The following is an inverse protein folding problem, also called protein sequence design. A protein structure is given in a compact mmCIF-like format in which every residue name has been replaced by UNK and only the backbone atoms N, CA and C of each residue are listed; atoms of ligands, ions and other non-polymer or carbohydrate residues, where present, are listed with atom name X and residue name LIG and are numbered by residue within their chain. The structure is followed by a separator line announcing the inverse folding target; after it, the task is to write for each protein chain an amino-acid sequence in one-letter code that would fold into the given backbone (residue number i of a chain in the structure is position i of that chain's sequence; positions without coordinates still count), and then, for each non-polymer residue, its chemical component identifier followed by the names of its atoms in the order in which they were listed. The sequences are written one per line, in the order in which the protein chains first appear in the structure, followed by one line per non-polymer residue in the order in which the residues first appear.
data_IF_393956992610
#
_entry.id   IF_393956992610
#
_cell.length_a   1.000
_cell.length_b   1.000
_cell.length_c   1.000
_cell.angle_alpha   90.00
_cell.angle_beta   90.00
_cell.angle_gamma   90.00
#
_symmetry.space_group_name_H-M   'P 1'
#
loop_
_entity.id
_entity.type
_entity.pdbx_description
1 polymer ?
#
# COMPACT_ATOMS: atom_id res chain seq x y z
N UNK A 1 32.33 1.71 10.05
CA UNK A 1 31.81 0.33 10.46
C UNK A 1 30.70 0.11 10.34
N UNK A 2 30.81 -0.82 10.28
CA UNK A 2 29.15 -1.75 10.07
C UNK A 2 28.35 -2.69 11.02
N UNK A 3 26.98 -2.67 10.56
CA UNK A 3 25.93 -3.20 12.12
C UNK A 3 26.55 -4.25 12.58
N UNK A 4 27.64 -4.57 12.30
CA UNK A 4 28.14 -6.52 12.66
C UNK A 4 29.22 -5.95 12.64
N UNK A 5 30.31 -5.01 12.67
CA UNK A 5 31.53 -4.90 13.28
C UNK A 5 31.73 -5.50 14.85
N UNK A 6 32.79 -6.21 14.92
CA UNK A 6 33.15 -6.85 16.05
C UNK A 6 34.03 -5.65 16.99
N UNK A 7 33.22 -5.80 18.35
CA UNK A 7 33.24 -4.53 19.55
C UNK A 7 34.93 -5.15 19.92
N UNK A 8 35.55 -6.19 20.15
CA UNK A 8 36.89 -6.37 20.60
C UNK A 8 37.87 -5.93 20.04
N UNK A 9 37.62 -5.26 18.83
CA UNK A 9 38.71 -5.55 17.51
C UNK A 9 38.50 -3.80 17.32
N UNK A 10 37.80 -2.57 18.21
CA UNK A 10 37.68 -1.78 17.91
C UNK A 10 38.75 -1.09 18.46
N UNK A 11 39.48 -0.02 18.43
CA UNK A 11 40.67 0.50 18.94
C UNK A 11 39.68 1.64 19.15
N UNK A 12 40.42 2.41 20.58
CA UNK A 12 39.93 3.93 21.58
C UNK A 12 39.61 5.04 20.39
N UNK A 13 40.81 5.14 19.33
CA UNK A 13 40.15 6.07 18.07
C UNK A 13 38.91 5.69 17.43
N UNK A 14 38.67 4.19 17.15
CA UNK A 14 37.73 4.23 16.64
C UNK A 14 36.68 4.17 17.38
N UNK A 15 36.57 3.76 18.70
CA UNK A 15 35.56 4.41 19.70
C UNK A 15 34.90 6.10 19.66
N UNK A 16 35.94 6.54 19.44
CA UNK A 16 36.41 8.07 19.42
C UNK A 16 35.59 8.54 18.08
N UNK A 17 35.69 7.98 17.02
CA UNK A 17 35.63 8.44 15.98
C UNK A 17 33.57 8.09 15.79
N UNK A 18 33.59 6.84 16.21
CA UNK A 18 32.27 6.56 16.19
C UNK A 18 31.29 6.96 17.23
N UNK A 19 31.24 7.63 18.05
CA UNK A 19 30.88 8.64 19.16
C UNK A 19 30.85 10.12 18.70
N UNK A 20 31.84 10.57 17.85
CA UNK A 20 31.55 11.75 17.03
C UNK A 20 30.55 11.63 15.55
N UNK A 21 31.22 10.59 15.06
CA UNK A 21 29.91 10.62 14.13
C UNK A 21 28.14 10.33 14.75
N UNK A 22 28.14 9.37 15.39
CA UNK A 22 27.01 9.26 16.35
C UNK A 22 26.25 10.26 16.90
N UNK A 23 26.98 11.47 17.68
CA UNK A 23 26.96 12.28 17.72
C UNK A 23 26.47 13.59 16.96
N UNK A 24 27.15 13.67 15.95
CA UNK A 24 26.29 14.41 14.01
C UNK A 24 25.31 14.05 14.34
N UNK A 25 24.61 13.07 14.15
CA UNK A 25 23.34 12.69 13.80
C UNK A 25 22.16 12.66 14.81
N UNK A 26 23.20 12.55 16.18
CA UNK A 26 22.04 12.96 17.25
C UNK A 26 21.26 13.94 17.90
N UNK A 27 22.56 14.57 17.58
CA UNK A 27 22.23 16.08 17.91
C UNK A 27 21.29 17.06 16.99
N UNK A 28 21.16 16.86 15.80
CA UNK A 28 20.16 17.08 15.17
C UNK A 28 18.74 16.25 15.51
N UNK A 29 18.44 15.94 17.11
CA UNK A 29 17.43 15.31 17.39
C UNK A 29 16.24 14.06 16.26
N UNK A 30 15.07 13.71 16.31
CA UNK A 30 14.59 12.87 15.33
C UNK A 30 15.30 12.46 13.93
N UNK A 31 14.84 13.60 13.27
CA UNK A 31 15.30 14.29 12.34
C UNK A 31 16.78 13.31 11.72
N UNK A 32 17.56 13.26 12.34
CA UNK A 32 19.32 13.53 12.30
C UNK A 32 19.23 11.92 12.64
N UNK A 33 18.49 11.40 13.59
CA UNK A 33 18.57 9.81 13.83
C UNK A 33 18.04 9.26 12.63
N UNK A 34 16.73 9.56 11.99
CA UNK A 34 15.93 9.06 11.17
C UNK A 34 16.84 9.13 9.13
N UNK A 35 17.53 10.20 9.43
CA UNK A 35 18.58 10.47 8.28
C UNK A 35 19.97 9.05 8.43
N UNK A 36 20.41 8.77 9.90
CA UNK A 36 21.15 7.78 9.90
C UNK A 36 20.63 6.08 9.85
N UNK A 37 19.81 6.21 9.99
CA UNK A 37 18.79 4.84 9.58
C UNK A 37 18.17 4.92 8.35
N UNK A 38 17.97 5.42 7.18
CA UNK A 38 17.95 5.57 6.11
C UNK A 38 19.33 5.41 5.60
N UNK A 39 20.33 6.10 5.57
CA UNK A 39 21.78 5.71 5.23
C UNK A 39 22.12 3.98 6.02
N UNK A 40 22.07 3.56 6.70
CA UNK A 40 22.22 2.20 7.76
C UNK A 40 20.89 1.42 5.90
N UNK A 41 19.50 1.81 6.14
CA UNK A 41 18.69 0.95 5.73
C UNK A 41 19.45 0.55 3.50
N UNK A 42 19.67 2.01 3.50
CA UNK A 42 20.11 2.20 1.58
C UNK A 42 21.36 1.33 1.76
N UNK A 43 21.99 0.74 2.52
CA UNK A 43 23.26 0.01 2.34
C UNK A 43 22.94 -1.36 1.67
N UNK A 44 23.78 -2.26 0.76
CA UNK A 44 23.51 -3.14 0.30
C UNK A 44 23.95 -4.42 1.26
N UNK A 45 22.97 -5.14 1.53
CA UNK A 45 22.73 -6.36 2.41
C UNK A 45 23.74 -7.29 1.93
N UNK A 46 24.58 -7.50 2.39
CA UNK A 46 25.80 -8.74 2.10
C UNK A 46 24.88 -9.72 1.92
N UNK A 47 23.97 -10.37 2.54
CA UNK A 47 23.24 -11.63 2.54
C UNK A 47 21.87 -11.44 2.30
N UNK A 48 21.25 -12.25 1.04
CA UNK A 48 19.58 -12.02 1.12
C UNK A 48 18.90 -13.10 2.18
N UNK A 49 19.84 -13.80 2.86
CA UNK A 49 19.06 -14.96 4.01
C UNK A 49 18.58 -13.62 5.28
N UNK A 50 18.67 -12.45 5.33
CA UNK A 50 18.95 -11.51 5.96
C UNK A 50 18.33 -10.37 6.21
N UNK A 51 16.96 -10.28 5.34
CA UNK A 51 16.12 -9.21 4.80
C UNK A 51 15.22 -8.47 6.20
N UNK A 52 15.53 -8.75 7.29
CA UNK A 52 14.55 -8.19 8.30
C UNK A 52 14.86 -6.81 8.76
N UNK A 53 14.47 -6.28 9.81
CA UNK A 53 15.28 -5.13 10.55
C UNK A 53 16.55 -5.29 11.47
N UNK A 54 16.39 -6.44 11.76
CA UNK A 54 17.56 -7.25 12.85
C UNK A 54 18.77 -7.03 11.39
N UNK A 55 18.77 -7.91 10.21
CA UNK A 55 19.53 -8.03 9.47
C UNK A 55 20.14 -6.37 8.89
N UNK A 56 19.36 -4.86 8.91
CA UNK A 56 19.39 -4.36 8.86
C UNK A 56 20.58 -3.38 9.40
N UNK A 57 19.72 -3.11 10.80
CA UNK A 57 20.36 -2.47 11.86
C UNK A 57 21.04 -3.19 13.09
N UNK A 58 21.83 -4.36 12.82
CA UNK A 58 22.42 -5.13 13.40
C UNK A 58 22.21 -4.93 15.17
N UNK A 59 23.50 -4.99 15.64
CA UNK A 59 23.31 -5.05 17.06
C UNK A 59 22.59 -3.70 18.13
N UNK A 60 22.33 -2.40 17.09
CA UNK A 60 21.14 -1.86 17.51
C UNK A 60 19.82 -1.82 17.67
N UNK A 61 19.14 -2.78 16.35
CA UNK A 61 17.90 -3.61 17.12
C UNK A 61 18.13 -4.64 17.88
N UNK A 62 18.87 -5.34 18.22
CA UNK A 62 19.21 -6.06 19.08
C UNK A 62 19.55 -5.74 20.48
N UNK A 63 20.68 -4.42 20.60
CA UNK A 63 20.03 -3.79 21.90
C UNK A 63 18.68 -2.89 22.18
N UNK A 64 18.11 -2.36 21.03
CA UNK A 64 16.67 -2.38 21.67
C UNK A 64 15.69 -3.31 22.16
N UNK A 65 16.01 -4.42 21.22
CA UNK A 65 14.73 -5.62 21.67
C UNK A 65 15.05 -6.03 22.53
N UNK A 66 16.49 -6.42 23.34
CA UNK A 66 16.72 -6.99 24.33
C UNK A 66 16.92 -6.21 25.69
N UNK A 67 17.00 -5.07 25.37
CA UNK A 67 17.51 -4.21 26.38
C UNK A 67 17.11 -4.54 28.35
N UNK A 68 17.43 -4.75 29.28
CA UNK A 68 17.26 -4.93 30.33
C UNK A 68 17.10 -3.55 31.38
N UNK A 69 17.16 -2.81 30.82
CA UNK A 69 17.76 -1.47 31.70
C UNK A 69 15.87 -1.11 30.99
N UNK A 70 15.78 -0.17 32.51
CA UNK A 70 13.99 0.50 32.36
C UNK A 70 14.82 2.05 32.04
N UNK A 71 16.81 2.35 31.51
CA UNK A 71 16.72 3.91 31.90
C UNK A 71 16.10 4.26 30.71
N UNK A 72 15.72 5.54 31.03
CA UNK A 72 15.43 6.59 29.51
C UNK A 72 16.37 6.23 28.58
N UNK A 73 16.47 6.56 26.98
CA UNK A 73 17.62 5.90 26.38
C UNK A 73 17.17 7.04 24.91
N UNK A 74 15.88 8.24 25.54
CA UNK A 74 15.69 9.53 24.65
C UNK A 74 15.30 8.54 23.39
N UNK A 75 14.95 9.33 22.04
CA UNK A 75 14.72 9.16 20.93
C UNK A 75 14.73 8.37 20.56
N UNK A 76 15.70 7.40 20.71
CA UNK A 76 16.38 6.70 19.37
C UNK A 76 15.62 5.57 19.56
N UNK A 77 14.83 5.11 19.98
CA UNK A 77 14.09 3.93 20.06
C UNK A 77 12.70 3.91 19.56
N UNK A 78 12.36 5.43 19.73
CA UNK A 78 10.83 5.36 19.56
C UNK A 78 11.14 5.88 17.95
N UNK A 79 12.37 6.94 17.34
CA UNK A 79 12.77 6.87 16.00
C UNK A 79 12.71 5.79 15.16
N UNK A 80 13.93 4.78 16.08
CA UNK A 80 13.86 3.45 14.98
C UNK A 80 12.56 2.14 15.11
N UNK A 81 11.58 2.57 16.16
CA UNK A 81 10.47 2.03 16.25
C UNK A 81 9.86 2.39 14.81
N UNK A 82 9.36 3.74 14.73
CA UNK A 82 8.59 4.38 13.86
C UNK A 82 9.58 3.94 12.31
N UNK A 83 10.30 4.34 11.99
CA UNK A 83 11.07 3.73 10.96
C UNK A 83 11.20 2.14 10.32
N UNK A 84 11.35 1.89 11.44
CA UNK A 84 10.67 0.11 11.13
C UNK A 84 9.63 -0.24 10.75
N UNK A 85 8.41 0.29 11.57
CA UNK A 85 7.41 0.48 11.18
C UNK A 85 7.02 0.63 9.86
N UNK A 86 7.62 1.70 8.77
CA UNK A 86 7.44 2.94 8.11
C UNK A 86 8.15 2.04 6.83
N UNK A 87 8.90 0.90 7.12
CA UNK A 87 9.66 0.35 5.88
C UNK A 87 9.96 -1.10 6.20
N UNK A 88 9.07 -1.74 6.76
CA UNK A 88 8.88 -3.66 7.38
C UNK A 88 7.49 -3.86 7.04
N UNK A 89 7.34 -5.43 6.95
CA UNK A 89 5.87 -5.34 7.31
C UNK A 89 5.78 -6.40 8.49
N UNK A 90 5.93 -5.32 9.84
CA UNK A 90 5.53 -6.25 10.83
C UNK A 90 3.82 -6.19 11.05
N UNK A 91 3.62 -7.39 11.50
CA UNK A 91 2.65 -7.84 11.82
C UNK A 91 1.74 -7.10 13.44
N UNK A 92 0.62 -6.77 13.48
CA UNK A 92 -0.14 -6.26 14.05
C UNK A 92 0.09 -7.89 15.26
N UNK A 93 0.22 -7.27 16.67
CA UNK A 93 0.60 -8.38 17.80
C UNK A 93 2.10 -8.35 17.95
N UNK A 94 2.96 -8.47 17.32
CA UNK A 94 4.66 -8.04 17.52
C UNK A 94 4.62 -7.61 18.69
N UNK A 95 6.00 -7.62 19.26
CA UNK A 95 6.82 -6.58 20.09
C UNK A 95 7.66 -6.71 19.33
N UNK A 96 7.90 -4.97 19.57
CA UNK A 96 8.88 -4.73 18.98
C UNK A 96 9.23 -3.66 19.71
N UNK A 97 10.64 -3.70 20.80
CA UNK A 97 11.13 -2.92 21.80
C UNK A 97 10.37 -2.72 22.97
N UNK A 98 9.50 -3.73 23.46
CA UNK A 98 8.21 -4.15 24.46
C UNK A 98 7.68 -3.53 24.46
N UNK A 99 7.04 -2.82 23.04
CA UNK A 99 6.07 -2.58 22.92
C UNK A 99 5.14 -3.39 21.68
N UNK A 100 3.47 -3.25 22.00
CA UNK A 100 2.69 -3.96 21.46
C UNK A 100 2.63 -3.58 19.56
N UNK A 101 3.23 -4.02 18.31
CA UNK A 101 2.67 -3.38 17.20
C UNK A 101 1.15 -3.44 17.25
N UNK A 102 -0.07 -2.61 17.35
CA UNK A 102 -0.85 -2.39 16.83
C UNK A 102 -2.12 -3.04 15.58
N UNK A 103 -0.74 -1.90 14.57
CA UNK A 103 -1.72 -1.90 13.11
C UNK A 103 -0.51 -1.91 12.21
N UNK A 104 -0.19 -2.83 11.18
CA UNK A 104 0.66 -2.99 10.27
C UNK A 104 0.74 -1.52 9.68
N UNK A 105 1.66 -1.06 9.26
CA UNK A 105 1.68 0.40 7.93
C UNK A 105 2.15 -0.37 6.79
N UNK A 106 2.72 -1.75 6.75
CA UNK A 106 3.59 -2.07 5.63
C UNK A 106 2.69 -3.71 5.35
N UNK A 107 2.84 -3.83 3.53
CA UNK A 107 2.19 -5.22 3.49
C UNK A 107 3.35 -5.53 2.39
N UNK A 108 3.87 -6.82 2.50
CA UNK A 108 3.73 -7.79 1.44
C UNK A 108 3.07 -8.02 0.88
N UNK A 109 3.12 -8.59 -0.48
CA UNK A 109 2.03 -9.11 -1.61
C UNK A 109 1.11 -10.57 -0.74
N UNK A 110 2.15 -10.88 -0.25
CA UNK A 110 2.02 -12.66 0.74
C UNK A 110 0.77 -11.93 1.83
N UNK A 111 1.83 -11.02 2.77
CA UNK A 111 0.35 -10.67 4.34
C UNK A 111 -0.73 -9.61 3.66
N UNK A 112 -0.65 -9.43 2.52
CA UNK A 112 -2.01 -8.30 2.23
C UNK A 112 -3.27 -9.10 1.42
N UNK A 113 -2.26 -10.21 0.91
CA UNK A 113 -3.55 -11.33 0.36
C UNK A 113 -3.76 -12.11 1.10
N UNK A 114 -2.88 -12.62 2.22
CA UNK A 114 -4.06 -13.24 3.50
C UNK A 114 -4.85 -12.33 4.39
N UNK A 115 -4.47 -11.45 4.59
CA UNK A 115 -5.02 -10.43 5.65
C UNK A 115 -6.38 -10.16 4.18
N UNK A 116 -6.78 -9.91 3.46
CA UNK A 116 -7.90 -9.53 2.59
C UNK A 116 -8.27 -10.85 1.94
N UNK A 117 -7.79 -11.93 2.20
CA UNK A 117 -8.73 -12.84 1.85
C UNK A 117 -8.22 -13.45 0.47
N UNK A 118 -7.75 -12.98 -0.60
CA UNK A 118 -7.08 -12.30 -1.82
C UNK A 118 -6.11 -13.06 -2.39
N UNK A 119 -6.28 -13.95 -3.65
CA UNK A 119 -5.43 -14.75 -4.21
C UNK A 119 -3.83 -13.88 -4.32
N UNK A 120 -2.69 -14.20 -3.91
CA UNK A 120 -1.94 -13.20 -3.97
C UNK A 120 -1.30 -12.84 -5.47
N UNK A 121 -1.32 -13.90 -6.63
CA UNK A 121 -1.49 -13.70 -8.07
C UNK A 121 -2.29 -12.16 -8.25
N UNK A 122 -3.57 -12.24 -7.79
CA UNK A 122 -4.29 -11.21 -7.93
C UNK A 122 -3.83 -10.19 -7.80
N UNK A 123 -3.54 -10.02 -6.14
CA UNK A 123 -3.09 -8.77 -5.39
C UNK A 123 -1.63 -8.16 -6.53
N UNK A 124 -0.80 -8.85 -6.26
CA UNK A 124 0.37 -8.91 -7.20
C UNK A 124 0.01 -7.84 -8.64
N UNK A 125 -0.99 -8.27 -9.44
CA UNK A 125 -1.13 -8.03 -10.31
C UNK A 125 -2.07 -6.46 -10.57
N UNK A 126 -2.89 -6.34 -9.46
CA UNK A 126 -3.83 -4.95 -8.91
C UNK A 126 -2.41 -4.05 -8.90
N UNK A 127 -1.68 -4.68 -7.73
CA UNK A 127 -0.90 -3.28 -7.24
C UNK A 127 0.35 -3.27 -8.21
N UNK A 128 0.58 -3.64 -9.08
CA UNK A 128 1.60 -3.15 -10.15
C UNK A 128 0.82 -2.79 -11.51
N UNK A 129 -0.32 -2.61 -11.74
CA UNK A 129 -1.33 -2.11 -12.56
C UNK A 129 -1.52 -0.68 -11.32
N UNK A 130 -1.80 -0.56 -10.66
CA UNK A 130 -2.19 0.98 -9.57
C UNK A 130 -0.42 1.57 -9.76
N UNK A 131 0.42 1.01 -9.85
CA UNK A 131 1.62 1.10 -9.89
C UNK A 131 2.63 1.36 -8.25
N UNK A 132 1.71 0.65 -7.58
CA UNK A 132 1.83 1.01 -6.47
C UNK A 132 3.35 -0.32 -5.92
N UNK A 133 3.57 -1.15 -7.51
CA UNK A 133 4.73 -2.37 -7.03
C UNK A 133 4.98 -2.06 -8.40
N UNK A 134 6.42 -2.05 -8.84
CA UNK A 134 7.10 -2.26 -10.38
C UNK A 134 6.42 -3.02 -10.87
N UNK A 135 6.65 -3.28 -12.05
CA UNK A 135 5.73 -3.84 -13.26
C UNK A 135 6.40 -5.53 -13.24
N UNK A 136 7.71 -5.11 -13.06
CA UNK A 136 8.34 -6.35 -13.41
C UNK A 136 8.92 -7.49 -12.13
N UNK A 137 7.73 -7.16 -11.23
CA UNK A 137 8.18 -8.30 -9.81
C UNK A 137 7.13 -9.40 -9.76
N UNK A 138 7.28 -10.38 -10.82
CA UNK A 138 6.45 -11.56 -10.89
C UNK A 138 7.18 -12.57 -9.74
N UNK A 139 7.93 -12.27 -9.29
CA UNK A 139 7.68 -13.05 -8.01
C UNK A 139 8.24 -12.52 -6.81
N UNK A 140 7.35 -12.32 -5.59
CA UNK A 140 7.46 -11.87 -4.72
C UNK A 140 8.78 -11.36 -4.08
N UNK A 141 9.56 -10.50 -3.98
CA UNK A 141 10.70 -10.61 -3.55
C UNK A 141 10.17 -10.03 -1.70
N UNK A 142 10.42 -10.77 -1.01
CA UNK A 142 9.68 -10.23 0.37
C UNK A 142 10.23 -8.94 0.89
N UNK A 143 10.84 -8.35 0.39
CA UNK A 143 11.64 -6.98 0.00
C UNK A 143 10.63 -6.11 -0.06
N UNK A 144 9.91 -6.31 -1.11
CA UNK A 144 9.04 -5.55 -2.02
C UNK A 144 7.88 -5.10 -1.03
N UNK A 145 7.57 -4.02 -0.22
CA UNK A 145 6.06 -3.83 0.44
C UNK A 145 5.92 -2.68 0.17
N UNK A 146 4.30 -2.96 0.22
CA UNK A 146 3.25 -1.25 0.20
C UNK A 146 2.96 -0.86 1.14
N UNK A 147 2.48 0.68 0.92
CA UNK A 147 1.83 1.14 2.36
C UNK A 147 0.40 0.48 2.54
N UNK A 148 -0.27 0.29 3.78
CA UNK A 148 -0.44 -0.87 4.34
C UNK A 148 -2.03 -0.15 3.76
N UNK A 149 -2.05 0.91 4.55
CA UNK A 149 -3.78 2.02 3.82
C UNK A 149 -4.34 2.00 2.53
N UNK A 150 -3.82 2.07 1.96
CA UNK A 150 -3.81 2.35 0.12
C UNK A 150 -3.79 1.14 -0.34
N UNK A 151 -2.81 0.26 -0.20
CA UNK A 151 -3.04 -1.23 -0.39
C UNK A 151 -4.47 -2.03 -0.26
N UNK A 152 -4.93 -1.45 1.37
CA UNK A 152 -5.96 -2.20 1.71
C UNK A 152 -7.25 -1.95 1.24
N UNK A 153 -7.31 -0.49 0.72
CA UNK A 153 -8.15 0.47 0.41
C UNK A 153 -8.71 -0.21 -0.94
N UNK A 154 -7.66 0.02 -2.05
CA UNK A 154 -7.56 -0.92 -3.46
C UNK A 154 -8.08 -2.35 -3.78
N UNK A 155 -8.09 -2.89 -2.32
CA UNK A 155 -7.87 -4.32 -2.95
C UNK A 155 -9.95 -4.70 -1.97
N UNK A 156 -10.19 -3.55 -1.29
CA UNK A 156 -10.98 -3.81 -0.44
C UNK A 156 -12.19 -3.10 -1.98
N UNK A 157 -11.72 -2.30 -2.59
CA UNK A 157 -12.63 -1.50 -3.89
C UNK A 157 -13.16 -2.66 -4.87
N UNK A 158 -11.61 -3.42 -5.03
CA UNK A 158 -11.77 -4.11 -5.96
C UNK A 158 -12.82 -5.97 -5.78
N UNK A 159 -12.79 -5.85 -4.29
CA UNK A 159 -13.72 -6.89 -3.60
C UNK A 159 -15.44 -6.29 -3.79
N UNK A 160 -15.43 -5.41 -3.73
CA UNK A 160 -16.71 -5.03 -4.02
C UNK A 160 -17.16 -5.10 -5.78
N UNK A 161 -16.38 -5.01 -5.98
CA UNK A 161 -16.48 -4.22 -7.49
C UNK A 161 -17.34 -5.02 -8.65
N UNK A 162 -18.18 -4.49 -9.31
CA UNK A 162 -19.07 -4.85 -10.05
C UNK A 162 -18.05 -5.03 -11.48
N UNK A 163 -18.18 -6.52 -11.88
CA UNK A 163 -17.65 -6.66 -13.17
C UNK A 163 -18.28 -5.48 -14.59
N UNK A 164 -17.39 -4.96 -15.06
CA UNK A 164 -17.77 -4.26 -16.56
C UNK A 164 -19.31 -5.03 -17.08
N UNK A 165 -19.20 -6.18 -17.04
CA UNK A 165 -20.08 -7.08 -18.01
C UNK A 165 -21.48 -7.46 -17.29
N UNK A 166 -21.59 -6.82 -16.41
CA UNK A 166 -22.78 -7.03 -14.92
C UNK A 166 -23.21 -5.59 -14.56
N UNK A 167 -22.55 -4.37 -15.21
CA UNK A 167 -23.26 -3.27 -14.98
C UNK A 167 -24.34 -3.03 -15.75
N UNK A 168 -24.70 -3.62 -17.13
CA UNK A 168 -25.90 -3.37 -18.07
C UNK A 168 -27.10 -3.71 -16.66
N UNK A 169 -27.04 -4.72 -16.13
CA UNK A 169 -27.77 -5.55 -15.88
C UNK A 169 -28.22 -5.37 -14.26
N UNK A 170 -26.93 -4.50 -13.64
CA UNK A 170 -27.00 -3.85 -12.34
C UNK A 170 -27.92 -2.79 -12.55
N UNK A 171 -28.45 -1.60 -13.56
CA UNK A 171 -28.21 -0.51 -13.68
C UNK A 171 -29.18 -0.19 -14.25
N UNK A 172 -29.81 -1.48 -15.20
CA UNK A 172 -30.66 -1.56 -16.31
C UNK A 172 -30.52 -0.61 -17.46
N UNK A 173 -28.88 -0.82 -18.22
CA UNK A 173 -28.75 0.01 -19.41
C UNK A 173 -28.12 -0.95 -20.42
N UNK A 174 -27.64 -0.53 -21.61
CA UNK A 174 -27.36 -1.61 -22.54
C UNK A 174 -25.56 -1.37 -22.42
N UNK A 175 -25.00 -2.66 -23.26
CA UNK A 175 -23.77 -2.25 -22.91
C UNK A 175 -22.71 -1.32 -23.92
N UNK A 176 -23.55 -1.05 -24.77
CA UNK A 176 -23.25 0.37 -25.31
C UNK A 176 -23.28 1.75 -24.75
N UNK A 177 -24.16 1.82 -24.01
CA UNK A 177 -24.47 2.82 -23.06
C UNK A 177 -23.00 2.54 -21.93
N UNK A 178 -22.87 1.32 -21.19
CA UNK A 178 -22.00 1.15 -20.28
C UNK A 178 -20.51 1.44 -21.24
N UNK A 179 -20.71 1.33 -22.29
CA UNK A 179 -18.70 1.53 -22.98
C UNK A 179 -18.43 2.99 -22.92
N UNK A 180 -19.80 3.71 -23.31
CA UNK A 180 -19.81 5.14 -23.27
C UNK A 180 -19.77 5.76 -22.11
N UNK A 181 -19.92 5.23 -20.88
CA UNK A 181 -20.05 5.54 -19.97
C UNK A 181 -18.58 5.89 -19.44
N UNK A 182 -18.08 4.48 -19.60
CA UNK A 182 -16.47 4.25 -19.17
C UNK A 182 -15.38 5.47 -20.22
N UNK A 183 -15.68 5.67 -21.60
CA UNK A 183 -15.09 6.39 -22.63
C UNK A 183 -15.35 7.72 -22.11
N UNK A 184 -16.18 8.16 -21.46
CA UNK A 184 -16.20 9.74 -21.37
C UNK A 184 -15.93 9.87 -19.72
N UNK A 185 -15.71 8.50 -18.98
CA UNK A 185 -14.61 9.14 -17.99
C UNK A 185 -15.81 9.08 -16.47
N UNK A 186 -17.11 8.56 -16.86
CA UNK A 186 -18.30 8.77 -15.51
C UNK A 186 -18.30 7.50 -14.92
N UNK A 187 -17.87 6.73 -15.60
CA UNK A 187 -17.41 5.30 -14.96
C UNK A 187 -16.22 4.98 -15.17
N UNK A 188 -15.58 4.71 -13.49
CA UNK A 188 -13.59 4.35 -13.42
C UNK A 188 -13.83 2.69 -13.26
N UNK A 189 -13.09 2.19 -13.82
CA UNK A 189 -12.29 1.06 -13.52
C UNK A 189 -11.32 1.06 -12.27
N UNK A 190 -11.33 0.15 -11.10
CA UNK A 190 -10.88 -0.11 -10.00
C UNK A 190 -9.22 -0.05 -10.52
N UNK A 191 -9.48 -0.52 -11.50
CA UNK A 191 -7.98 -0.85 -11.80
C UNK A 191 -7.47 -0.21 -13.45
N UNK A 192 -7.22 0.93 -13.79
CA UNK A 192 -6.58 1.33 -15.33
C UNK A 192 -6.07 0.47 -15.94
N UNK A 193 -6.17 -0.01 -17.67
CA UNK A 193 -6.24 -0.72 -18.45
C UNK A 193 -4.59 -0.72 -18.51
N UNK A 194 -4.19 -1.22 -18.29
CA UNK A 194 -2.71 -1.94 -18.26
C UNK A 194 -2.55 -2.31 -19.72
N UNK A 195 -1.70 -2.56 -20.37
CA UNK A 195 -1.35 -3.50 -21.71
C UNK A 195 -1.53 -5.14 -21.41
N UNK A 196 -2.00 -5.84 -20.10
CA UNK A 196 -2.06 -6.70 -20.18
C UNK A 196 -3.66 -6.75 -20.07
N UNK A 197 -4.55 -7.08 -20.78
CA UNK A 197 -6.11 -7.27 -21.36
C UNK A 197 -6.48 -8.24 -20.01
N UNK A 198 -6.55 -9.06 -19.54
CA UNK A 198 -7.16 -9.44 -18.92
C UNK A 198 -8.12 -9.40 -18.24
N UNK A 199 -9.45 -9.48 -18.41
CA UNK A 199 -10.40 -8.63 -18.63
C UNK A 199 -11.32 -9.23 -16.69
N UNK A 200 -10.18 -9.92 -16.32
CA UNK A 200 -10.48 -10.57 -14.86
C UNK A 200 -10.72 -9.18 -13.87
N UNK A 201 -10.08 -8.28 -13.93
CA UNK A 201 -10.34 -7.30 -12.81
C UNK A 201 -10.57 -5.57 -13.74
N UNK A 202 -11.44 -6.16 -14.72
CA UNK A 202 -12.47 -4.85 -15.09
C UNK A 202 -13.30 -4.56 -14.07
N UNK A 203 -13.34 -4.49 -13.44
CA UNK A 203 -14.73 -3.47 -12.40
C UNK A 203 -15.01 -1.87 -11.71
N UNK A 204 -16.09 -1.83 -11.98
CA UNK A 204 -16.20 -0.51 -11.07
C UNK A 204 -16.68 -0.58 -9.68
N UNK A 205 -16.45 -0.32 -8.69
CA UNK A 205 -16.81 -0.04 -7.47
C UNK A 205 -17.89 0.63 -7.16
N UNK A 206 -18.86 -0.28 -6.40
CA UNK A 206 -20.21 0.26 -6.14
C UNK A 206 -20.21 1.38 -5.87
N UNK A 207 -19.72 1.88 -4.65
CA UNK A 207 -19.71 3.29 -4.52
C UNK A 207 -19.31 4.26 -5.68
N UNK A 208 -18.18 4.26 -6.17
CA UNK A 208 -17.98 4.52 -7.28
C UNK A 208 -19.12 4.65 -8.77
N UNK A 209 -20.17 3.39 -9.03
CA UNK A 209 -20.90 3.29 -9.93
C UNK A 209 -22.07 4.38 -9.43
N UNK A 210 -22.64 4.09 -8.44
CA UNK A 210 -23.75 5.52 -7.45
C UNK A 210 -23.47 6.68 -7.61
N UNK A 211 -22.15 7.13 -7.08
CA UNK A 211 -21.75 8.27 -7.61
C UNK A 211 -21.49 8.86 -9.17
N UNK A 212 -20.89 8.36 -10.26
CA UNK A 212 -21.01 8.27 -11.30
C UNK A 212 -22.31 8.19 -11.51
N UNK A 213 -23.13 7.54 -12.02
CA UNK A 213 -24.90 7.93 -12.12
C UNK A 213 -25.46 8.82 -11.25
N UNK A 214 -25.23 9.61 -10.59
CA UNK A 214 -25.68 10.91 -9.56
C UNK A 214 -25.02 11.81 -10.69
N UNK A 215 -24.21 11.85 -10.54
CA UNK A 215 -23.08 13.03 -11.16
C UNK A 215 -23.79 13.24 -13.40
N UNK A 216 -23.81 12.10 -13.85
CA UNK A 216 -24.85 11.99 -15.24
C UNK A 216 -25.82 12.35 -15.09
N UNK A 217 -27.04 11.94 -13.80
CA UNK A 217 -28.40 13.01 -13.62
C UNK A 217 -28.16 13.71 -13.52
N UNK A 218 -27.41 14.53 -12.47
CA UNK A 218 -27.28 16.03 -12.18
C UNK A 218 -26.65 17.17 -13.40
N UNK A 219 -25.54 16.36 -14.08
CA UNK A 219 -25.02 17.30 -15.19
C UNK A 219 -25.16 17.84 -16.44
N UNK A 220 -26.26 16.27 -16.80
CA UNK A 220 -27.04 16.44 -18.17
C UNK A 220 -28.14 16.55 -18.14
N UNK A 221 -29.34 17.12 -16.65
CA UNK A 221 -30.98 16.68 -17.20
C UNK A 221 -31.30 15.64 -17.82
N UNK A 222 -32.30 15.59 -17.75
CA UNK A 222 -33.03 14.54 -18.79
C UNK A 222 -33.00 14.13 -20.19
N UNK A 223 -32.87 15.29 -20.56
CA UNK A 223 -32.11 15.51 -22.08
C UNK A 223 -31.35 14.48 -22.83
N UNK A 224 -29.76 14.68 -21.92
CA UNK A 224 -28.86 13.90 -22.44
C UNK A 224 -28.64 12.41 -21.83
N UNK A 225 -29.42 12.17 -20.76
CA UNK A 225 -29.82 10.89 -20.63
C UNK A 225 -31.01 10.28 -21.40
N UNK A 226 -31.92 10.72 -22.24
CA UNK A 226 -33.03 10.85 -23.14
C UNK A 226 -32.40 10.53 -24.12
N UNK A 227 -31.63 11.48 -24.79
CA UNK A 227 -30.69 10.40 -26.24
C UNK A 227 -29.69 9.86 -26.07
N UNK A 228 -28.96 9.36 -24.75
CA UNK A 228 -28.25 7.93 -24.79
C UNK A 228 -29.00 6.61 -24.47
N UNK A 229 -30.70 7.13 -24.15
CA UNK A 229 -31.71 5.85 -24.45
C UNK A 229 -32.16 6.05 -25.25
N UNK A 230 -32.29 6.90 -26.33
CA UNK A 230 -32.84 7.02 -27.65
C UNK A 230 -32.30 6.05 -28.72
N UNK A 231 -31.16 5.29 -28.43
CA UNK A 231 -30.26 4.48 -28.89
C UNK A 231 -31.23 3.16 -29.30
N UNK A 232 -32.41 2.66 -27.82
CA UNK A 232 -33.01 1.79 -27.76
C UNK A 232 -34.26 2.09 -26.61
N UNK A 233 -35.28 2.15 -26.97
CA UNK A 233 -36.86 2.52 -27.00
C UNK A 233 -37.24 1.69 -25.45
N UNK A 234 -36.47 1.60 -24.41
CA UNK A 234 -37.15 0.40 -23.49
C UNK A 234 -36.32 0.56 -22.29
N UNK A 235 -35.88 1.54 -21.98
CA UNK A 235 -35.02 1.76 -20.44
C UNK A 235 -35.28 3.10 -19.48
N UNK A 236 -35.97 3.78 -20.20
CA UNK A 236 -36.15 5.45 -19.29
C UNK A 236 -36.99 4.81 -18.15
N UNK A 237 -37.97 3.75 -18.10
CA UNK A 237 -38.74 3.49 -17.05
C UNK A 237 -38.53 3.42 -15.66
N UNK A 238 -36.85 2.87 -15.00
CA UNK A 238 -36.41 2.54 -13.73
C UNK A 238 -35.54 3.33 -13.27
N UNK A 239 -34.66 4.79 -14.10
CA UNK A 239 -34.01 5.25 -13.39
C UNK A 239 -34.84 6.64 -13.08
N UNK A 240 -36.31 6.74 -13.32
CA UNK A 240 -37.12 8.10 -12.98
C UNK A 240 -38.51 7.02 -11.85
N UNK A 241 -38.17 6.35 -11.47
CA UNK A 241 -39.30 5.95 -10.69
C UNK A 241 -39.36 5.89 -9.31
N UNK A 242 -38.24 6.42 -9.03
CA UNK A 242 -38.12 6.91 -7.37
C UNK A 242 -38.50 8.01 -6.63
N UNK A 243 -38.86 8.74 -7.60
CA UNK A 243 -38.76 10.39 -6.88
C UNK A 243 -40.49 10.50 -6.65
N UNK A 244 -41.25 9.88 -6.10
CA UNK A 244 -42.71 10.32 -6.14
C UNK A 244 -42.94 9.73 -4.44
#
# INVERSE_FOLDING_TARGET
YGPHASLPELTDDDWDRAGQIGFEFTSNGDAGIWQALEYLYRKPQKSAVKCGPQGTFGRLYQWGQFRKSDKPVGPILDTLSDFILDHYPIKPGAVLFGQVVEKQRRHTVASLAASMGVHPKTVANVLSQSGMLPKDVYHADSRQTVKAEPAEELIAKLKRAIPVAKIPEHIGCTRPQVALLLEKGFLRTVVEDGENRTARYKGVDIDDLDLGIDHVARAHGSQELQRLAHVDGAVAGKLFADDR
#
